data_IF_130338795646
#
_entry.id   IF_130338795646
#
_cell.length_a   1.000
_cell.length_b   1.000
_cell.length_c   1.000
_cell.angle_alpha   90.00
_cell.angle_beta   90.00
_cell.angle_gamma   90.00
#
_symmetry.space_group_name_H-M   'P 1'
#
loop_
_entity.id
_entity.type
_entity.pdbx_description
1 polymer ?
#
# COMPACT_ATOMS: atom_id res chain seq x y z
N UNK A 1 -55.39 33.93 10.88
CA UNK A 1 -56.50 32.77 11.71
C UNK A 1 -55.77 31.33 10.73
N UNK A 2 -55.26 30.89 11.44
CA UNK A 2 -55.23 30.11 12.91
C UNK A 2 -56.00 28.63 12.40
N UNK A 3 -55.17 27.37 12.35
CA UNK A 3 -55.42 26.63 13.09
C UNK A 3 -56.42 25.59 12.61
N UNK A 4 -56.04 23.78 12.95
CA UNK A 4 -55.37 23.09 13.53
C UNK A 4 -55.65 21.64 12.90
N UNK A 5 -54.91 20.73 13.14
CA UNK A 5 -55.18 19.57 13.44
C UNK A 5 -54.01 18.94 13.06
N UNK A 6 -53.12 17.97 13.85
CA UNK A 6 -53.85 17.46 15.52
C UNK A 6 -52.98 16.42 15.99
N UNK A 7 -51.46 17.27 16.32
CA UNK A 7 -50.44 15.36 17.29
C UNK A 7 -51.07 15.08 17.95
N UNK A 8 -52.38 14.10 17.94
CA UNK A 8 -52.76 13.36 19.13
C UNK A 8 -51.39 12.95 19.98
N UNK A 9 -51.18 13.16 21.21
CA UNK A 9 -50.31 12.53 22.65
C UNK A 9 -51.45 11.51 22.85
N UNK A 10 -50.52 9.85 22.99
CA UNK A 10 -51.38 8.95 23.10
C UNK A 10 -50.58 8.52 24.58
N UNK A 11 -51.41 8.19 25.77
CA UNK A 11 -51.23 7.94 27.10
C UNK A 11 -49.83 6.95 27.30
N UNK A 12 -49.97 6.27 26.00
CA UNK A 12 -49.78 4.82 26.44
C UNK A 12 -47.78 4.45 25.58
N UNK A 13 -46.93 4.77 26.95
CA UNK A 13 -45.18 4.41 25.93
C UNK A 13 -45.01 3.50 25.20
N UNK A 14 -44.34 3.85 24.63
CA UNK A 14 -43.57 3.63 22.91
C UNK A 14 -44.12 3.72 22.29
N UNK A 15 -43.29 4.12 20.95
CA UNK A 15 -42.12 3.43 20.20
C UNK A 15 -41.22 5.09 19.08
N UNK A 16 -40.41 5.04 19.90
CA UNK A 16 -39.35 6.22 19.11
C UNK A 16 -38.46 5.14 17.99
N UNK A 17 -39.29 5.70 16.52
CA UNK A 17 -38.94 5.34 15.19
C UNK A 17 -38.15 6.34 15.02
N UNK A 18 -36.54 6.28 15.68
CA UNK A 18 -35.53 6.87 14.64
C UNK A 18 -35.60 7.13 13.26
N UNK A 19 -36.45 7.67 12.26
CA UNK A 19 -36.36 7.61 10.67
C UNK A 19 -36.30 8.75 10.67
N UNK A 20 -34.96 9.42 11.12
CA UNK A 20 -34.00 10.32 10.99
C UNK A 20 -32.70 9.83 9.97
N UNK A 21 -32.32 8.50 9.54
CA UNK A 21 -31.53 7.85 8.46
C UNK A 21 -32.18 8.09 7.68
N UNK A 22 -31.13 8.44 6.28
CA UNK A 22 -31.64 8.78 4.94
C UNK A 22 -31.11 7.40 4.35
N UNK A 23 -32.66 6.97 4.39
CA UNK A 23 -32.55 5.78 3.33
C UNK A 23 -31.95 5.84 1.96
N UNK A 24 -30.39 4.92 2.04
CA UNK A 24 -30.06 4.88 0.65
C UNK A 24 -30.15 4.79 -0.67
N UNK A 25 -29.65 5.98 -1.43
CA UNK A 25 -30.56 5.87 -2.92
C UNK A 25 -29.76 4.68 -3.91
N UNK A 26 -30.85 4.41 -4.82
CA UNK A 26 -30.50 3.63 -5.65
C UNK A 26 -28.67 3.70 -6.36
N UNK A 27 -28.66 5.01 -6.58
CA UNK A 27 -27.38 5.51 -6.73
C UNK A 27 -26.12 5.39 -6.10
N UNK A 28 -26.30 5.20 -4.58
CA UNK A 28 -25.16 5.33 -3.36
C UNK A 28 -25.27 3.71 -3.42
N UNK A 29 -26.14 2.54 -3.29
CA UNK A 29 -25.58 1.71 -3.30
C UNK A 29 -25.08 0.76 -4.67
N UNK A 30 -25.18 1.58 -5.56
CA UNK A 30 -24.58 1.12 -6.57
C UNK A 30 -22.73 1.65 -6.67
N UNK A 31 -22.79 2.90 -6.45
CA UNK A 31 -21.40 3.11 -6.12
C UNK A 31 -20.66 2.18 -5.09
N UNK A 32 -20.95 2.06 -4.05
CA UNK A 32 -20.69 1.17 -2.78
C UNK A 32 -20.31 -0.28 -3.43
N UNK A 33 -21.00 -1.16 -3.91
CA UNK A 33 -20.74 -1.98 -4.88
C UNK A 33 -19.83 -1.80 -5.90
N UNK A 34 -19.44 -0.64 -6.72
CA UNK A 34 -18.33 -0.37 -7.37
C UNK A 34 -16.58 -0.46 -7.11
N UNK A 35 -17.05 0.48 -5.81
CA UNK A 35 -15.75 0.49 -4.88
C UNK A 35 -15.68 -0.74 -4.30
N UNK A 36 -16.37 -1.58 -4.01
CA UNK A 36 -15.66 -2.79 -3.43
C UNK A 36 -15.22 -3.89 -4.17
N UNK A 37 -15.96 -3.84 -5.77
CA UNK A 37 -15.35 -4.58 -6.98
C UNK A 37 -14.04 -4.01 -6.94
N UNK A 38 -13.64 -2.57 -7.19
CA UNK A 38 -12.48 -2.37 -7.67
C UNK A 38 -11.38 -2.39 -5.87
N UNK A 39 -11.45 -2.29 -5.14
CA UNK A 39 -10.92 -2.84 -3.68
C UNK A 39 -10.16 -4.43 -3.92
N UNK A 40 -11.44 -5.13 -4.27
CA UNK A 40 -11.75 -6.60 -4.73
C UNK A 40 -10.31 -6.98 -5.65
N UNK A 41 -10.78 -6.53 -7.00
CA UNK A 41 -9.65 -6.20 -8.10
C UNK A 41 -8.49 -6.07 -7.94
N UNK A 42 -8.05 -4.94 -7.03
CA UNK A 42 -6.52 -4.72 -6.27
C UNK A 42 -6.09 -6.00 -5.24
N UNK A 43 -6.93 -6.23 -4.29
CA UNK A 43 -6.47 -7.34 -3.71
C UNK A 43 -6.69 -9.00 -4.08
N UNK A 44 -6.97 -9.11 -5.03
CA UNK A 44 -6.18 -10.32 -6.23
C UNK A 44 -5.04 -10.00 -6.80
N UNK A 45 -4.71 -8.99 -6.85
CA UNK A 45 -3.16 -8.37 -7.57
C UNK A 45 -2.38 -9.15 -6.26
N UNK A 46 -2.52 -8.56 -5.32
CA UNK A 46 -1.88 -8.54 -3.84
C UNK A 46 -1.05 -10.37 -3.92
N UNK A 47 0.01 -10.31 -3.55
CA UNK A 47 0.85 -11.54 -3.16
C UNK A 47 0.32 -12.08 -1.83
N UNK A 48 0.41 -13.41 -1.82
CA UNK A 48 -0.15 -14.04 -0.24
C UNK A 48 0.44 -13.81 0.91
N UNK A 49 1.76 -13.11 0.50
CA UNK A 49 2.74 -12.08 1.81
C UNK A 49 2.35 -10.77 2.03
N UNK A 50 1.34 -9.98 1.41
CA UNK A 50 1.12 -9.09 0.93
C UNK A 50 -0.44 -8.87 1.82
N UNK A 51 -1.15 -10.03 1.52
CA UNK A 51 -2.61 -9.84 1.91
C UNK A 51 -2.42 -10.53 3.93
N UNK A 52 -1.30 -10.83 4.16
CA UNK A 52 -1.26 -11.91 5.36
C UNK A 52 -1.22 -10.33 6.39
N UNK A 53 -0.50 -9.53 6.13
CA UNK A 53 -0.48 -8.02 6.93
C UNK A 53 -1.40 -7.05 6.70
N UNK A 54 -2.71 -7.36 6.02
CA UNK A 54 -3.99 -6.63 5.85
C UNK A 54 -4.63 -7.56 6.80
N UNK A 55 -6.26 -6.43 7.36
CA UNK A 55 -6.24 -6.33 8.02
C UNK A 55 -8.04 -6.97 7.51
N UNK A 56 -8.02 -8.62 7.35
CA UNK A 56 -8.49 -9.28 6.62
C UNK A 56 -9.72 -9.87 7.65
N UNK A 57 -10.83 -10.56 7.00
CA UNK A 57 -11.26 -11.93 7.92
C UNK A 57 -10.93 -13.40 7.17
N UNK A 58 -10.85 -14.19 8.08
CA UNK A 58 -10.56 -15.51 7.35
C UNK A 58 -10.98 -15.79 6.12
N UNK A 59 -12.47 -15.26 6.64
CA UNK A 59 -12.78 -15.84 4.94
C UNK A 59 -12.83 -15.08 3.69
N UNK A 60 -12.53 -13.85 4.42
CA UNK A 60 -12.03 -12.83 3.07
C UNK A 60 -10.21 -13.42 2.36
N UNK A 61 -9.72 -13.76 3.28
CA UNK A 61 -8.14 -14.12 3.19
C UNK A 61 -8.38 -15.83 2.29
N UNK A 62 -9.31 -16.62 2.87
CA UNK A 62 -9.21 -17.55 2.68
C UNK A 62 -10.06 -17.50 0.70
N UNK A 63 -10.81 -16.75 0.18
CA UNK A 63 -11.36 -16.38 -0.90
C UNK A 63 -10.36 -15.27 -2.06
N UNK A 64 -9.52 -14.85 -0.84
CA UNK A 64 -8.27 -14.54 -2.05
C UNK A 64 -7.35 -15.32 -2.41
N UNK A 65 -7.10 -16.12 -1.25
CA UNK A 65 -5.69 -17.04 -1.66
C UNK A 65 -6.56 -17.96 -2.52
N UNK A 66 -7.93 -18.52 -2.96
CA UNK A 66 -8.44 -19.26 -3.64
C UNK A 66 -8.26 -19.14 -5.00
N UNK A 67 -8.09 -17.82 -5.21
CA UNK A 67 -8.57 -16.42 -6.29
C UNK A 67 -7.18 -17.20 -7.26
N UNK A 68 -6.01 -16.93 -6.89
CA UNK A 68 -4.71 -17.36 -7.16
C UNK A 68 -4.44 -19.27 -7.51
N UNK A 69 -5.09 -19.61 -7.46
CA UNK A 69 -5.68 -21.27 -7.99
C UNK A 69 -6.43 -21.05 -9.23
N UNK A 70 -7.11 -20.48 -9.40
CA UNK A 70 -8.39 -20.25 -10.54
C UNK A 70 -7.62 -19.72 -11.93
N UNK A 71 -7.59 -20.96 -12.71
CA UNK A 71 -6.69 -20.69 -14.32
C UNK A 71 -7.83 -20.34 -15.47
N UNK A 72 -9.41 -20.77 -14.83
CA UNK A 72 -10.72 -20.51 -15.48
C UNK A 72 -10.66 -19.04 -15.50
N UNK A 73 -11.37 -18.13 -16.44
CA UNK A 73 -11.77 -16.49 -16.32
C UNK A 73 -13.05 -16.31 -15.69
N UNK A 74 -14.34 -17.31 -16.33
CA UNK A 74 -15.60 -17.46 -15.93
C UNK A 74 -15.26 -17.87 -13.92
N UNK A 75 -15.09 -18.92 -13.84
CA UNK A 75 -14.43 -19.10 -11.74
C UNK A 75 -14.25 -17.86 -11.36
N UNK A 76 -13.34 -17.34 -12.21
CA UNK A 76 -12.19 -16.46 -11.40
C UNK A 76 -13.12 -14.68 -11.66
N UNK A 77 -14.24 -14.68 -12.37
CA UNK A 77 -15.16 -13.85 -12.18
C UNK A 77 -16.06 -14.09 -11.69
N UNK A 78 -16.35 -15.03 -10.98
CA UNK A 78 -17.50 -16.17 -9.87
C UNK A 78 -16.64 -15.17 -8.56
N UNK A 79 -14.96 -15.59 -8.40
CA UNK A 79 -14.54 -15.75 -7.38
C UNK A 79 -14.19 -13.79 -7.32
N UNK A 80 -14.05 -12.93 -7.90
CA UNK A 80 -14.30 -11.44 -7.60
C UNK A 80 -15.72 -11.22 -6.99
N UNK A 81 -16.29 -11.48 -7.84
CA UNK A 81 -18.38 -11.29 -7.08
C UNK A 81 -18.61 -11.57 -5.64
N UNK A 82 -17.78 -12.82 -5.17
CA UNK A 82 -17.78 -13.51 -4.18
C UNK A 82 -16.71 -12.39 -3.05
N UNK A 83 -15.65 -12.11 -3.62
CA UNK A 83 -14.96 -11.34 -2.54
C UNK A 83 -15.92 -9.94 -2.54
N UNK A 84 -16.20 -9.84 -3.81
CA UNK A 84 -16.86 -7.93 -3.87
C UNK A 84 -18.22 -7.93 -2.87
N UNK A 85 -18.89 -9.17 -2.99
CA UNK A 85 -19.90 -9.59 -1.44
C UNK A 85 -19.17 -9.32 -0.09
N UNK A 86 -17.62 -10.16 -0.08
CA UNK A 86 -17.51 -10.37 1.53
C UNK A 86 -16.91 -8.93 1.73
N UNK A 87 -16.19 -8.21 1.01
CA UNK A 87 -15.48 -6.76 1.16
C UNK A 87 -16.95 -5.70 1.58
N UNK A 88 -18.33 -5.92 1.52
CA UNK A 88 -19.00 -5.15 1.90
C UNK A 88 -19.90 -5.20 3.25
N UNK A 89 -19.05 -6.78 3.87
CA UNK A 89 -18.93 -6.77 5.42
C UNK A 89 -17.90 -6.05 6.34
N UNK A 90 -17.15 -6.03 5.72
CA UNK A 90 -15.50 -5.80 6.51
C UNK A 90 -15.50 -4.00 6.38
N UNK A 91 -14.36 -3.75 7.03
CA UNK A 91 -14.16 -2.50 7.13
C UNK A 91 -13.01 -2.06 6.07
N UNK A 92 -13.35 -1.68 5.11
CA UNK A 92 -12.67 -1.56 3.31
C UNK A 92 -12.24 -0.38 3.20
N UNK A 93 -12.13 0.90 4.23
CA UNK A 93 -11.47 1.64 5.16
C UNK A 93 -10.20 1.21 5.60
N UNK A 94 -10.22 0.45 6.35
CA UNK A 94 -9.18 0.05 7.34
C UNK A 94 -8.27 -0.59 6.17
N UNK A 95 -8.55 -1.62 5.53
CA UNK A 95 -8.06 -2.22 4.39
C UNK A 95 -7.56 -1.41 3.60
N UNK A 96 -8.16 -0.49 2.59
CA UNK A 96 -7.51 0.46 1.48
C UNK A 96 -6.42 1.64 2.27
N UNK A 97 -6.42 1.96 3.71
CA UNK A 97 -5.37 2.60 3.96
C UNK A 97 -4.11 1.28 4.81
N UNK A 98 -4.65 0.51 5.06
CA UNK A 98 -3.38 -0.40 5.02
C UNK A 98 -2.38 -0.69 3.43
N UNK A 99 -3.27 -0.76 2.95
CA UNK A 99 -2.92 -1.31 1.06
C UNK A 99 -2.37 0.16 1.25
N UNK A 100 -2.53 1.58 0.86
CA UNK A 100 -2.14 2.70 0.54
C UNK A 100 -0.10 2.64 1.43
N UNK A 101 -0.38 2.39 3.07
CA UNK A 101 1.02 2.61 3.42
C UNK A 101 1.72 1.77 3.21
N UNK A 102 1.15 0.12 2.89
CA UNK A 102 2.30 -1.13 2.33
C UNK A 102 2.70 -0.49 0.93
N UNK A 103 1.82 0.24 -0.63
CA UNK A 103 2.23 0.70 -1.10
C UNK A 103 3.08 1.88 -1.11
N UNK A 104 2.82 2.80 -0.20
CA UNK A 104 3.83 3.81 0.58
C UNK A 104 5.30 3.51 0.48
N UNK A 105 5.05 2.42 1.33
CA UNK A 105 6.38 2.20 1.83
C UNK A 105 7.64 1.46 0.85
N UNK A 106 6.84 0.52 -0.42
CA UNK A 106 7.91 0.15 -1.31
C UNK A 106 8.35 1.05 -2.17
N UNK A 107 7.03 2.30 -2.55
CA UNK A 107 7.88 3.45 -2.98
C UNK A 107 9.29 3.92 -2.13
N UNK A 108 8.84 4.11 -1.20
CA UNK A 108 9.78 4.82 -0.52
C UNK A 108 11.17 4.14 -0.56
N UNK A 109 10.93 2.90 -0.57
CA UNK A 109 12.28 1.87 -0.63
C UNK A 109 12.58 2.00 -2.00
N UNK A 110 11.79 2.13 -2.70
CA UNK A 110 11.74 2.43 -4.29
C UNK A 110 12.89 3.67 -4.72
N UNK A 111 12.54 4.46 -3.86
CA UNK A 111 13.18 5.90 -4.27
C UNK A 111 14.80 6.24 -3.64
N UNK A 112 14.38 5.69 -2.54
CA UNK A 112 16.05 5.45 -1.75
C UNK A 112 16.57 4.74 -2.55
N UNK A 113 16.62 3.69 -3.27
CA UNK A 113 17.32 2.68 -3.83
C UNK A 113 17.59 3.83 -5.30
N UNK A 114 16.39 4.42 -6.22
CA UNK A 114 17.08 5.18 -7.22
C UNK A 114 17.94 6.32 -6.66
N UNK A 115 18.02 6.75 -5.34
CA UNK A 115 18.70 8.16 -4.87
C UNK A 115 20.41 7.33 -4.54
N UNK A 116 20.52 5.81 -4.12
CA UNK A 116 21.43 5.32 -3.73
C UNK A 116 22.39 5.26 -5.46
N UNK A 117 21.50 4.91 -6.39
CA UNK A 117 22.20 4.51 -7.98
C UNK A 117 22.71 5.72 -8.59
N UNK A 118 22.02 6.83 -7.78
CA UNK A 118 22.41 8.56 -8.33
C UNK A 118 23.80 8.85 -8.05
N UNK A 119 23.41 8.48 -6.52
CA UNK A 119 25.18 8.52 -5.78
C UNK A 119 26.08 7.63 -6.55
N UNK A 120 25.85 6.47 -6.68
CA UNK A 120 27.17 5.22 -7.23
C UNK A 120 27.79 6.16 -8.86
N UNK A 121 26.51 6.39 -9.46
CA UNK A 121 26.86 7.29 -10.38
C UNK A 121 27.89 8.56 -10.10
N UNK A 122 27.75 9.46 -9.08
CA UNK A 122 28.14 10.78 -8.46
C UNK A 122 29.82 10.28 -8.21
N UNK A 123 29.80 9.24 -7.42
CA UNK A 123 31.02 9.20 -6.85
C UNK A 123 31.94 8.51 -7.61
N UNK A 124 31.76 7.50 -8.77
CA UNK A 124 32.89 7.37 -9.82
C UNK A 124 32.99 8.72 -10.60
N UNK A 125 31.87 9.66 -11.14
CA UNK A 125 32.36 11.08 -12.12
C UNK A 125 33.40 11.37 -11.31
N UNK A 126 32.72 12.01 -9.98
CA UNK A 126 33.22 13.23 -9.23
C UNK A 126 34.53 12.96 -8.62
N UNK A 127 34.26 11.76 -8.06
CA UNK A 127 35.60 11.19 -7.06
C UNK A 127 35.15 11.94 -5.57
N UNK A 128 36.40 12.79 -5.01
CA UNK A 128 36.36 13.17 -3.69
C UNK A 128 35.40 14.24 -3.33
N UNK A 129 35.36 15.30 -4.02
CA UNK A 129 34.21 16.15 -4.15
C UNK A 129 32.57 15.50 -3.39
N UNK A 130 32.80 14.42 -4.67
CA UNK A 130 30.81 13.63 -4.04
C UNK A 130 31.26 13.06 -2.61
N UNK A 131 32.60 11.96 -2.64
CA UNK A 131 32.91 11.23 -1.41
C UNK A 131 32.59 12.73 -0.04
N UNK A 132 33.06 13.53 0.19
CA UNK A 132 32.80 14.63 0.99
C UNK A 132 31.18 14.97 1.07
N UNK A 133 30.73 15.15 0.21
CA UNK A 133 28.71 15.35 0.04
C UNK A 133 28.09 14.07 0.72
N UNK A 134 28.67 12.79 0.08
CA UNK A 134 27.93 11.49 0.41
C UNK A 134 28.20 11.28 2.38
N UNK A 135 29.67 11.94 2.34
CA UNK A 135 29.72 11.72 4.22
C UNK A 135 28.66 12.18 5.15
N UNK A 136 28.56 13.56 4.53
CA UNK A 136 27.53 14.56 5.11
C UNK A 136 25.84 13.98 5.67
N UNK A 137 25.63 13.22 4.38
CA UNK A 137 24.08 12.38 4.11
C UNK A 137 24.48 10.89 5.11
N UNK A 138 25.57 10.22 5.64
CA UNK A 138 25.82 9.50 5.78
C UNK A 138 27.16 9.34 7.06
N UNK A 139 27.18 10.05 8.22
CA UNK A 139 28.19 10.68 8.46
C UNK A 139 29.36 9.25 9.53
N UNK A 140 28.20 8.15 9.42
CA UNK A 140 28.42 7.29 10.27
C UNK A 140 29.03 5.51 9.64
N UNK A 141 29.50 6.34 8.26
CA UNK A 141 29.49 5.40 7.27
C UNK A 141 31.18 5.00 7.62
N UNK A 142 31.87 3.83 7.36
CA UNK A 142 33.48 3.89 6.59
C UNK A 142 33.89 4.33 5.78
N UNK A 143 34.65 5.66 6.16
CA UNK A 143 34.86 6.56 5.17
C UNK A 143 36.25 5.95 4.12
N UNK A 144 36.70 4.96 4.95
CA UNK A 144 38.39 4.37 4.23
C UNK A 144 37.69 3.30 3.35
N UNK A 145 36.61 2.32 3.70
CA UNK A 145 36.12 1.42 2.86
C UNK A 145 35.33 1.68 1.75
N UNK A 146 34.68 3.49 1.74
CA UNK A 146 34.34 3.62 0.96
C UNK A 146 35.19 4.32 -0.17
N UNK A 147 35.78 5.48 0.11
CA UNK A 147 36.95 5.86 -0.34
C UNK A 147 37.66 4.56 -1.78
N UNK A 148 38.32 3.46 -0.95
CA UNK A 148 38.53 2.34 -1.81
C UNK A 148 37.50 2.06 -2.42
N UNK A 149 36.32 2.19 -2.26
CA UNK A 149 35.61 1.22 -3.12
C UNK A 149 35.12 1.82 -4.63
N UNK A 150 34.88 3.42 -4.20
CA UNK A 150 35.16 4.20 -5.17
C UNK A 150 36.59 4.60 -6.31
N UNK A 151 37.54 4.54 -5.85
CA UNK A 151 38.37 4.33 -6.64
C UNK A 151 38.31 3.26 -7.03
N UNK A 152 38.16 1.82 -6.96
CA UNK A 152 38.31 0.68 -7.84
C UNK A 152 37.07 0.64 -8.76
N UNK A 153 35.87 1.50 -8.71
CA UNK A 153 34.97 1.70 -9.70
C UNK A 153 35.25 2.90 -10.39
N UNK A 154 35.91 3.78 -10.61
CA UNK A 154 36.55 4.95 -11.38
C UNK A 154 37.94 4.26 -12.37
N UNK A 155 38.22 3.12 -11.87
CA UNK A 155 39.05 2.09 -12.42
C UNK A 155 38.64 1.50 -13.15
N UNK A 156 37.35 1.73 -13.58
CA UNK A 156 36.55 0.55 -14.24
C UNK A 156 36.36 -1.15 -13.85
N UNK A 157 37.23 -1.02 -12.88
CA UNK A 157 37.27 -2.33 -12.26
C UNK A 157 36.34 -3.70 -12.38
N UNK A 158 36.41 -4.57 -13.26
CA UNK A 158 34.96 -5.34 -13.74
C UNK A 158 34.07 -5.96 -12.00
N UNK A 159 33.04 -5.71 -11.96
CA UNK A 159 32.19 -5.33 -10.66
C UNK A 159 32.25 -4.53 -10.10
N UNK A 160 33.50 -3.51 -9.67
CA UNK A 160 33.40 -3.11 -9.17
C UNK A 160 32.08 -1.73 -8.36
N UNK A 161 31.61 -1.31 -9.41
CA UNK A 161 30.16 -0.62 -9.39
C UNK A 161 29.48 -1.11 -8.46
N UNK A 162 29.13 -2.12 -9.02
CA UNK A 162 27.96 -3.27 -8.53
C UNK A 162 28.73 -3.23 -6.67
N UNK A 163 29.81 -3.79 -6.24
CA UNK A 163 30.38 -3.49 -5.40
C UNK A 163 29.81 -2.46 -4.43
N UNK A 164 30.69 -1.21 -4.79
CA UNK A 164 29.79 0.44 -4.75
C UNK A 164 28.82 0.28 -4.03
N UNK A 165 27.64 -0.51 -4.82
CA UNK A 165 26.44 -0.52 -4.84
C UNK A 165 25.99 -0.62 -3.25
N UNK A 166 26.38 -2.19 -3.62
CA UNK A 166 26.35 -2.85 -2.60
C UNK A 166 26.82 -2.48 -1.22
N UNK A 167 27.88 -1.77 -0.62
CA UNK A 167 28.21 -0.75 0.45
C UNK A 167 27.41 0.08 -0.08
N UNK A 168 26.92 0.95 -0.89
CA UNK A 168 26.23 2.19 -0.09
C UNK A 168 24.72 1.94 0.37
N UNK A 169 24.55 0.63 -0.12
CA UNK A 169 22.94 0.03 0.38
C UNK A 169 23.45 -0.22 1.96
N UNK A 170 24.21 -1.03 2.45
CA UNK A 170 24.36 -1.72 3.22
C UNK A 170 24.66 -0.29 4.47
N UNK A 171 25.53 0.99 4.11
CA UNK A 171 25.34 2.42 4.73
C UNK A 171 24.36 2.95 5.02
N UNK A 172 23.36 2.67 3.84
CA UNK A 172 21.84 3.26 4.01
C UNK A 172 20.79 2.65 4.94
N UNK A 173 21.32 1.42 5.72
CA UNK A 173 20.44 0.52 5.94
C UNK A 173 19.32 -0.64 4.87
N UNK A 174 19.69 -0.27 3.70
CA UNK A 174 18.55 -1.65 2.89
C UNK A 174 19.21 -2.73 2.36
N UNK A 175 19.35 -3.50 3.47
CA UNK A 175 19.72 -5.05 3.11
C UNK A 175 18.47 -5.44 2.02
#
# INVERSE_FOLDING_TARGET
MGGKDGYEVNEDGAMDWDDNKPRPTRSSKKRVAQEALGLGERLMACREEELDILPLSEELQAALCHCHTIQKRIARRRQMLLIGKLLRCEDTKAIELALGDQSGEVEARAARLRALERWRSRLIDDGDPALEAFLVDFPNCDRQRLRQACRKAQQQKPGAAQKLFKLLREFAGIV
#
